data_IF_687086918487
#
_entry.id   IF_687086918487
#
_cell.length_a   1.000
_cell.length_b   1.000
_cell.length_c   1.000
_cell.angle_alpha   90.00
_cell.angle_beta   90.00
_cell.angle_gamma   90.00
#
_symmetry.space_group_name_H-M   'P 1'
#
loop_
_entity.id
_entity.type
_entity.pdbx_description
1 polymer ?
#
# COMPACT_ATOMS: atom_id res chain seq x y z
N UNK A 1 20.86 -7.04 -8.63
CA UNK A 1 19.94 -7.24 -9.39
C UNK A 1 19.82 -5.05 -9.28
N UNK A 2 20.60 -4.69 -10.16
CA UNK A 2 20.14 -2.90 -9.92
C UNK A 2 20.48 -2.80 -11.21
N UNK A 3 18.82 -2.35 -11.70
CA UNK A 3 19.03 -1.53 -13.15
C UNK A 3 18.45 -0.14 -12.52
N UNK A 4 19.60 0.53 -12.26
CA UNK A 4 19.76 1.95 -11.61
C UNK A 4 19.08 3.26 -12.66
N UNK A 5 17.99 2.81 -13.37
CA UNK A 5 17.33 3.96 -14.04
C UNK A 5 16.27 4.53 -13.77
N UNK A 6 16.71 5.16 -12.65
CA UNK A 6 15.68 5.84 -11.71
C UNK A 6 15.52 7.31 -12.48
N UNK A 7 14.02 7.44 -13.03
CA UNK A 7 13.74 8.90 -13.69
C UNK A 7 14.58 10.21 -12.82
N UNK A 8 14.78 10.79 -13.47
CA UNK A 8 15.61 12.21 -12.44
C UNK A 8 14.15 12.89 -11.58
N UNK A 9 12.91 12.87 -11.84
CA UNK A 9 11.94 13.17 -10.87
C UNK A 9 11.37 12.08 -10.04
N UNK A 10 12.03 11.04 -9.56
CA UNK A 10 11.58 10.38 -9.20
C UNK A 10 11.54 10.09 -7.14
N UNK A 11 11.00 9.95 -6.76
CA UNK A 11 10.87 9.73 -5.39
C UNK A 11 11.04 7.95 -4.92
N UNK A 12 12.25 7.19 -4.44
CA UNK A 12 11.99 5.90 -4.31
C UNK A 12 11.74 5.40 -2.85
N UNK A 13 11.22 4.61 -2.24
CA UNK A 13 11.13 4.16 -0.78
C UNK A 13 10.60 2.82 -1.00
N UNK A 14 12.53 2.42 -0.18
CA UNK A 14 12.53 1.17 0.51
C UNK A 14 12.60 0.68 1.31
N UNK A 15 11.44 -0.23 1.73
CA UNK A 15 11.39 -0.62 3.57
C UNK A 15 12.00 -2.49 3.44
N UNK A 16 12.43 -2.81 4.43
CA UNK A 16 12.97 -4.30 4.65
C UNK A 16 11.92 -4.89 5.55
N UNK A 17 11.48 -5.74 5.57
CA UNK A 17 10.49 -6.67 6.63
C UNK A 17 10.98 -8.42 6.79
N UNK A 18 11.09 -8.14 8.11
CA UNK A 18 11.27 -9.87 7.91
C UNK A 18 9.70 -10.05 8.25
N UNK A 19 8.85 -10.88 7.33
CA UNK A 19 7.38 -11.55 7.49
C UNK A 19 7.51 -12.09 6.08
N UNK A 20 6.73 -12.90 5.64
CA UNK A 20 5.78 -13.56 4.47
C UNK A 20 5.13 -12.29 3.70
N UNK A 21 5.61 -12.40 2.43
CA UNK A 21 5.11 -11.70 1.71
C UNK A 21 3.95 -11.81 1.44
N UNK A 22 3.07 -12.29 1.81
CA UNK A 22 1.21 -12.79 1.98
C UNK A 22 0.78 -11.78 2.72
N UNK A 23 1.44 -11.76 4.11
CA UNK A 23 1.33 -10.89 5.14
C UNK A 23 1.35 -9.49 4.75
N UNK A 24 2.52 -9.05 3.69
CA UNK A 24 2.63 -7.87 3.27
C UNK A 24 1.45 -7.18 2.44
N UNK A 25 1.53 -8.43 1.70
CA UNK A 25 0.07 -7.80 0.40
C UNK A 25 -1.39 -7.96 1.18
N UNK A 26 -1.88 -8.40 1.88
CA UNK A 26 -2.81 -8.05 3.01
C UNK A 26 -2.73 -7.03 3.62
N UNK A 27 -1.35 -6.71 4.33
CA UNK A 27 -1.72 -5.30 5.21
C UNK A 27 -1.95 -4.10 3.86
N UNK A 28 -1.84 -4.28 2.44
CA UNK A 28 -2.18 -3.07 1.54
C UNK A 28 -3.52 -3.33 0.72
N UNK A 29 -3.88 -4.51 0.59
CA UNK A 29 -5.57 -4.73 0.50
C UNK A 29 -6.86 -5.40 1.02
N UNK A 30 -6.59 -5.82 2.81
CA UNK A 30 -6.99 -5.57 3.76
C UNK A 30 -7.60 -4.29 3.94
N UNK A 31 -9.05 -3.70 4.24
CA UNK A 31 -9.19 -2.48 4.42
C UNK A 31 -9.07 -2.59 6.18
N UNK A 32 -9.07 -3.53 6.87
CA UNK A 32 -8.36 -3.63 8.41
C UNK A 32 -7.09 -3.05 8.53
N UNK A 33 -6.42 -3.65 7.70
CA UNK A 33 -5.07 -3.83 7.96
C UNK A 33 -4.52 -2.10 7.35
N UNK A 34 -5.46 -1.68 6.24
CA UNK A 34 -4.52 -0.53 5.66
C UNK A 34 -5.01 0.47 6.50
N UNK A 35 -6.32 0.54 6.71
CA UNK A 35 -6.24 1.71 7.91
C UNK A 35 -5.46 2.02 9.39
N UNK A 36 -4.65 1.26 9.64
CA UNK A 36 -4.16 0.96 10.97
C UNK A 36 -2.74 1.59 10.78
N UNK A 37 -2.03 1.48 9.41
CA UNK A 37 -0.96 1.54 9.00
C UNK A 37 -0.80 2.82 7.89
N UNK A 38 -1.54 3.11 6.88
CA UNK A 38 -1.59 4.08 5.87
C UNK A 38 -1.97 5.60 7.04
N UNK A 39 -1.16 6.90 6.22
CA UNK A 39 -1.80 7.88 6.39
C UNK A 39 -1.11 8.71 8.13
N UNK A 40 -1.00 9.95 8.34
CA UNK A 40 -1.08 10.54 9.36
C UNK A 40 -1.97 10.10 10.53
N UNK A 41 -1.17 9.93 11.26
CA UNK A 41 -1.83 9.86 13.03
C UNK A 41 -3.36 10.95 13.05
N UNK A 42 -4.45 10.19 13.02
CA UNK A 42 -5.69 11.01 13.36
C UNK A 42 -6.39 11.35 11.95
N UNK A 43 -5.28 10.28 10.93
CA UNK A 43 -6.38 10.56 9.74
C UNK A 43 -7.72 9.06 9.93
N UNK A 44 -8.71 9.39 9.27
CA UNK A 44 -9.95 8.35 8.46
C UNK A 44 -9.52 8.11 7.37
N UNK A 45 -10.03 6.81 7.28
CA UNK A 45 -9.42 5.98 5.78
C UNK A 45 -10.89 5.48 5.76
N UNK A 46 -11.81 6.01 5.11
CA UNK A 46 -12.99 5.39 4.73
C UNK A 46 -13.05 3.96 3.46
N UNK A 47 -14.01 3.01 3.94
CA UNK A 47 -13.66 1.78 2.90
C UNK A 47 -15.14 2.21 1.87
N UNK A 48 -14.35 2.45 1.06
CA UNK A 48 -15.35 2.62 -0.56
C UNK A 48 -15.69 1.25 -0.57
N UNK A 49 -16.71 1.01 -1.40
CA UNK A 49 -17.24 -0.17 -1.93
C UNK A 49 -17.82 -0.05 -2.78
N UNK A 50 -17.06 -0.76 -4.42
CA UNK A 50 -17.85 -0.05 -5.96
C UNK A 50 -19.13 -1.02 -6.03
N UNK A 51 -19.87 -0.39 -5.47
CA UNK A 51 -21.56 -1.34 -5.61
C UNK A 51 -22.25 -0.45 -7.14
N UNK A 52 -21.64 -1.75 -8.19
CA UNK A 52 -21.71 -1.17 -9.77
C UNK A 52 -22.03 -2.33 -10.49
N UNK A 53 -22.89 -3.20 -11.19
CA UNK A 53 -22.76 -3.77 -12.31
C UNK A 53 -22.02 -3.33 -13.28
N UNK A 54 -20.92 -4.58 -13.69
CA UNK A 54 -20.09 -4.40 -14.97
C UNK A 54 -20.94 -3.88 -15.67
N UNK A 55 -21.15 -2.84 -16.66
CA UNK A 55 -21.72 -2.45 -18.28
C UNK A 55 -20.59 -2.63 -19.01
#
# INVERSE_FOLDING_TARGET
>A
MTDAQTSQDAVVIEYSFDAPRDLIWQMWTEPEHFKAWYGPQGATIPVARLAGPCR
#
